data_IF_099316088542
#
_entry.id   IF_099316088542
#
_cell.length_a   1.000
_cell.length_b   1.000
_cell.length_c   1.000
_cell.angle_alpha   90.00
_cell.angle_beta   90.00
_cell.angle_gamma   90.00
#
_symmetry.space_group_name_H-M   'P 1'
#
loop_
_entity.id
_entity.type
_entity.pdbx_description
1 polymer ?
#
# COMPACT_ATOMS: atom_id res chain seq x y z
N UNK A 1 -14.76 -9.37 -24.79
CA UNK A 1 -14.25 -10.20 -24.20
C UNK A 1 -13.38 -11.09 -24.26
N UNK A 2 -14.17 -11.79 -26.21
CA UNK A 2 -13.43 -13.02 -26.42
C UNK A 2 -11.60 -12.96 -26.44
N UNK A 3 -11.07 -11.56 -27.30
CA UNK A 3 -9.62 -11.61 -26.97
C UNK A 3 -9.19 -11.93 -25.48
N UNK A 4 -9.57 -11.22 -24.68
CA UNK A 4 -9.02 -11.08 -23.27
C UNK A 4 -8.98 -12.48 -22.70
N UNK A 5 -10.15 -13.19 -23.21
CA UNK A 5 -9.96 -15.25 -22.90
C UNK A 5 -9.22 -15.57 -23.31
N UNK A 6 -8.88 -15.60 -24.88
CA UNK A 6 -8.06 -15.93 -25.80
C UNK A 6 -6.63 -15.93 -25.14
N UNK A 7 -6.14 -14.89 -24.47
CA UNK A 7 -4.95 -13.96 -24.05
C UNK A 7 -4.74 -15.24 -22.88
N UNK A 8 -5.45 -15.48 -21.55
CA UNK A 8 -5.64 -15.31 -20.71
C UNK A 8 -5.43 -17.30 -20.83
N UNK A 9 -6.56 -17.97 -22.00
CA UNK A 9 -6.14 -19.50 -22.26
C UNK A 9 -4.40 -19.77 -22.32
N UNK A 10 -4.59 -18.80 -23.78
CA UNK A 10 -3.09 -19.16 -23.97
C UNK A 10 -1.80 -19.35 -23.40
N UNK A 11 -1.41 -18.47 -22.48
CA UNK A 11 -0.85 -17.80 -21.41
C UNK A 11 -0.85 -19.24 -20.16
N UNK A 12 -2.01 -20.10 -20.50
CA UNK A 12 -2.56 -20.84 -19.02
C UNK A 12 -2.39 -19.53 -18.25
N UNK A 13 -2.81 -18.65 -17.50
CA UNK A 13 -2.88 -18.17 -16.39
C UNK A 13 -4.40 -18.52 -15.70
N UNK A 14 -4.15 -18.71 -14.34
CA UNK A 14 -5.10 -18.44 -13.52
C UNK A 14 -5.45 -17.27 -12.88
N UNK A 15 -7.16 -17.02 -12.43
CA UNK A 15 -7.63 -16.19 -12.31
C UNK A 15 -7.82 -16.80 -10.53
N UNK A 16 -7.12 -15.86 -9.55
CA UNK A 16 -7.21 -16.38 -7.77
C UNK A 16 -8.48 -16.60 -7.76
N UNK A 17 -8.77 -17.00 -6.36
CA UNK A 17 -10.03 -16.43 -5.69
C UNK A 17 -9.70 -15.13 -4.94
N UNK A 18 -11.02 -14.09 -4.84
CA UNK A 18 -11.11 -12.90 -4.30
C UNK A 18 -11.72 -13.27 -3.15
N UNK A 19 -11.13 -12.72 -1.90
CA UNK A 19 -11.10 -12.54 -0.91
C UNK A 19 -11.50 -11.31 -0.28
N UNK A 20 -12.64 -11.28 0.94
CA UNK A 20 -12.87 -9.80 1.18
C UNK A 20 -13.86 -9.39 0.81
N UNK A 21 -14.59 -9.68 -0.30
CA UNK A 21 -15.66 -9.07 -1.09
C UNK A 21 -15.67 -9.80 -2.57
N UNK A 22 -16.71 -9.85 -3.12
CA UNK A 22 -17.07 -10.05 -4.51
C UNK A 22 -17.11 -8.97 -5.54
N UNK A 23 -16.75 -7.63 -5.37
CA UNK A 23 -16.24 -6.56 -6.22
C UNK A 23 -15.32 -5.86 -6.14
N UNK A 24 -14.86 -5.68 -7.20
CA UNK A 24 -13.47 -4.28 -6.95
C UNK A 24 -13.92 -2.79 -7.60
N UNK A 25 -14.96 -2.93 -7.92
CA UNK A 25 -15.48 -1.45 -8.61
C UNK A 25 -17.07 -1.46 -8.25
N UNK A 26 -17.63 -0.25 -7.65
CA UNK A 26 -18.85 0.18 -7.71
C UNK A 26 -18.90 1.64 -8.93
N UNK A 27 -20.16 1.22 -9.27
CA UNK A 27 -20.93 2.77 -9.93
C UNK A 27 -22.12 3.07 -10.18
N UNK A 28 -22.56 3.09 -11.16
CA UNK A 28 -23.93 3.77 -12.08
C UNK A 28 -24.61 4.70 -10.82
N UNK A 29 -26.13 4.59 -11.33
CA UNK A 29 -26.85 5.71 -10.40
C UNK A 29 -26.98 4.96 -8.98
N UNK A 30 -26.94 5.83 -7.89
CA UNK A 30 -26.79 5.76 -7.24
C UNK A 30 -26.22 4.38 -6.65
N UNK A 31 -24.75 4.06 -7.06
CA UNK A 31 -23.82 2.59 -6.57
C UNK A 31 -24.76 1.51 -6.41
N UNK A 32 -25.64 1.59 -7.83
CA UNK A 32 -26.34 0.15 -7.60
C UNK A 32 -25.55 -0.43 -8.29
N UNK A 33 -24.53 -0.30 -9.51
CA UNK A 33 -23.58 -1.22 -10.11
C UNK A 33 -22.55 -1.71 -9.31
N UNK A 34 -22.17 -2.89 -9.81
CA UNK A 34 -20.83 -3.15 -8.83
C UNK A 34 -20.60 -4.38 -9.75
N UNK A 35 -19.06 -4.52 -10.15
CA UNK A 35 -18.28 -5.84 -11.22
C UNK A 35 -16.93 -5.95 -10.43
N UNK A 36 -16.23 -6.93 -11.04
CA UNK A 36 -14.78 -7.68 -10.39
C UNK A 36 -14.31 -7.28 -11.77
N UNK A 37 -13.36 -6.51 -12.07
CA UNK A 37 -12.61 -5.82 -13.01
C UNK A 37 -11.21 -5.65 -12.69
N UNK A 38 -10.70 -5.77 -11.39
CA UNK A 38 -9.77 -5.38 -11.39
C UNK A 38 -9.26 -7.07 -10.35
N UNK A 39 -7.85 -7.71 -11.33
CA UNK A 39 -7.74 -9.05 -11.06
C UNK A 39 -6.36 -9.38 -11.07
N UNK A 40 -5.83 -10.28 -10.51
CA UNK A 40 -4.55 -10.70 -10.50
C UNK A 40 -4.90 -12.06 -11.05
N UNK A 41 -3.63 -12.21 -12.53
CA UNK A 41 -3.94 -13.35 -12.82
C UNK A 41 -2.07 -14.10 -13.04
N UNK A 42 -2.24 -15.46 -12.07
CA UNK A 42 -0.78 -15.86 -12.14
C UNK A 42 -0.65 -16.92 -13.15
N UNK A 43 0.49 -17.33 -13.51
CA UNK A 43 1.09 -18.94 -14.28
C UNK A 43 1.26 -19.71 -13.15
N UNK A 44 1.30 -20.79 -13.24
CA UNK A 44 1.68 -21.78 -13.12
C UNK A 44 3.57 -22.04 -11.75
N UNK A 45 4.24 -21.64 -12.72
CA UNK A 45 5.30 -21.02 -12.27
C UNK A 45 5.19 -20.18 -11.05
N UNK A 46 4.97 -19.31 -11.20
CA UNK A 46 4.35 -17.55 -10.42
C UNK A 46 3.72 -18.56 -9.02
N UNK A 47 2.95 -19.17 -9.01
CA UNK A 47 2.33 -19.96 -7.89
C UNK A 47 2.84 -21.15 -7.04
N UNK A 48 4.29 -21.68 -8.20
CA UNK A 48 5.52 -22.82 -7.48
C UNK A 48 6.30 -21.90 -6.59
N UNK A 49 6.51 -20.51 -6.92
CA UNK A 49 7.31 -19.25 -5.79
C UNK A 49 6.63 -18.99 -4.77
N UNK A 50 5.48 -18.55 -5.00
CA UNK A 50 4.36 -17.77 -4.30
C UNK A 50 3.24 -18.65 -3.90
N UNK A 51 3.94 -19.92 -3.37
CA UNK A 51 2.82 -20.89 -2.62
C UNK A 51 1.76 -20.46 -1.65
N UNK A 52 0.49 -20.37 -1.48
CA UNK A 52 -0.59 -19.84 -0.80
C UNK A 52 -0.99 -18.62 -1.08
N UNK A 53 -0.38 -18.02 -2.19
CA UNK A 53 -1.29 -16.60 -2.73
C UNK A 53 -2.32 -16.23 -3.05
N UNK A 54 -3.02 -15.39 -2.26
CA UNK A 54 -4.32 -15.03 -2.27
C UNK A 54 -4.59 -13.49 -2.81
N UNK A 55 -5.69 -13.22 -3.18
CA UNK A 55 -6.05 -11.92 -3.74
C UNK A 55 -6.98 -11.04 -2.91
N UNK A 56 -7.23 -10.47 -2.05
CA UNK A 56 -8.05 -9.73 -0.69
C UNK A 56 -8.20 -8.31 -1.10
N UNK A 57 -9.75 -8.37 -1.41
CA UNK A 57 -10.16 -6.28 -1.26
C UNK A 57 -9.87 -5.76 -0.35
N UNK A 58 -9.63 -5.08 -0.33
CA UNK A 58 -9.17 -4.13 0.93
C UNK A 58 -10.26 -2.45 0.94
N UNK A 59 -10.44 -2.23 1.83
CA UNK A 59 -11.50 -1.63 2.32
C UNK A 59 -11.79 0.12 1.63
N UNK A 60 -12.59 0.58 0.79
CA UNK A 60 -12.85 1.85 -0.37
C UNK A 60 -13.10 2.93 0.11
N UNK A 61 -12.35 3.56 0.46
CA UNK A 61 -12.55 4.70 1.26
C UNK A 61 -13.23 5.93 0.16
N UNK A 62 -12.68 5.94 -0.67
CA UNK A 62 -13.15 7.43 -1.50
C UNK A 62 -13.42 7.43 -3.05
N UNK A 63 -12.74 5.98 -3.12
CA UNK A 63 -13.03 5.63 -4.90
C UNK A 63 -13.96 4.93 -5.12
N UNK A 64 -14.61 4.81 -6.69
CA UNK A 64 -15.50 4.10 -6.88
C UNK A 64 -14.50 2.28 -7.21
N UNK A 65 -13.57 2.15 -7.62
CA UNK A 65 -12.52 1.13 -7.21
C UNK A 65 -12.25 0.79 -5.66
N UNK A 66 -11.93 -0.30 -4.75
CA UNK A 66 -11.44 -0.90 -4.09
C UNK A 66 -10.14 -1.62 -4.26
N UNK A 67 -9.17 -0.96 -3.70
CA UNK A 67 -8.03 -1.54 -4.03
C UNK A 67 -7.90 -2.99 -4.08
N UNK A 68 -7.26 -3.78 -4.56
CA UNK A 68 -6.84 -5.05 -4.43
C UNK A 68 -5.43 -5.78 -3.96
N UNK A 69 -5.30 -5.91 -2.83
CA UNK A 69 -3.92 -7.11 -2.40
C UNK A 69 -4.01 -8.23 -2.98
N UNK A 70 -2.67 -8.42 -3.57
CA UNK A 70 -1.71 -9.83 -3.53
C UNK A 70 -1.00 -9.78 -2.50
N UNK A 71 -1.45 -11.36 -1.68
CA UNK A 71 -0.74 -11.35 -0.47
C UNK A 71 0.03 -12.74 -1.50
N UNK A 72 1.23 -12.54 -1.09
CA UNK A 72 2.06 -14.03 -2.35
C UNK A 72 2.33 -15.33 -1.50
N UNK A 73 1.29 -15.61 0.24
CA UNK A 73 1.71 -16.63 1.08
C UNK A 73 3.31 -16.50 1.15
N UNK A 74 2.87 -17.41 2.78
CA UNK A 74 4.23 -18.45 2.93
C UNK A 74 5.62 -18.20 3.20
N UNK A 75 6.01 -17.01 2.42
CA UNK A 75 7.95 -16.74 2.61
C UNK A 75 8.19 -15.20 3.63
N UNK A 76 7.75 -15.29 4.62
CA UNK A 76 8.07 -14.06 5.30
C UNK A 76 9.74 -14.62 5.69
N UNK A 77 10.34 -13.98 4.65
CA UNK A 77 12.47 -14.16 5.35
C UNK A 77 12.32 -12.73 6.11
N UNK A 78 12.31 -12.90 7.26
CA UNK A 78 12.92 -11.93 8.32
C UNK A 78 12.06 -10.76 8.93
N UNK A 79 12.85 -9.82 9.26
CA UNK A 79 12.00 -8.93 9.97
C UNK A 79 11.44 -7.70 8.99
N UNK A 80 10.57 -7.00 8.49
CA UNK A 80 10.17 -6.26 7.77
C UNK A 80 11.25 -4.86 7.71
N UNK A 81 11.82 -4.59 6.71
CA UNK A 81 13.00 -3.51 6.45
C UNK A 81 11.84 -2.30 6.78
N UNK A 82 12.87 -1.21 7.58
CA UNK A 82 12.77 0.27 7.45
C UNK A 82 12.46 0.67 6.22
N UNK A 83 11.49 1.12 5.49
CA UNK A 83 11.61 1.87 4.22
C UNK A 83 10.93 3.33 5.25
N UNK A 84 11.52 4.52 4.54
CA UNK A 84 11.13 6.16 4.31
C UNK A 84 11.43 6.44 3.10
N UNK A 85 10.57 7.78 2.96
CA UNK A 85 10.63 8.38 1.75
C UNK A 85 11.15 9.53 1.22
N UNK A 86 12.14 9.43 0.38
CA UNK A 86 13.30 9.61 0.35
C UNK A 86 12.77 11.59 0.13
N UNK A 87 11.62 12.12 -0.20
CA UNK A 87 10.96 13.25 -0.44
C UNK A 87 10.94 13.97 0.69
N UNK A 88 11.07 13.60 1.94
CA UNK A 88 11.13 14.30 2.99
C UNK A 88 12.19 14.51 3.29
N UNK A 89 13.26 14.40 3.19
CA UNK A 89 14.40 15.27 3.26
C UNK A 89 15.12 15.97 2.79
N UNK A 90 13.65 16.17 1.55
CA UNK A 90 13.93 17.83 0.80
C UNK A 90 12.79 18.44 0.98
N UNK A 91 11.96 18.34 2.49
CA UNK A 91 10.95 19.38 2.72
C UNK A 91 11.97 19.95 3.27
N UNK A 92 11.82 21.29 3.21
CA UNK A 92 12.68 22.67 4.39
C UNK A 92 11.86 22.09 5.91
N UNK A 93 12.92 22.09 7.28
CA UNK A 93 12.32 21.90 8.28
C UNK A 93 12.19 20.32 8.67
N UNK A 94 12.41 19.39 7.63
CA UNK A 94 12.22 17.93 8.13
C UNK A 94 13.42 17.36 8.93
N UNK A 95 14.63 17.73 8.68
CA UNK A 95 16.00 17.56 9.20
C UNK A 95 15.90 18.05 10.55
N UNK A 96 15.77 19.22 10.75
CA UNK A 96 15.09 20.10 11.83
C UNK A 96 14.36 19.41 12.73
N UNK A 97 13.23 18.65 12.77
CA UNK A 97 12.17 18.46 13.54
C UNK A 97 12.90 16.82 13.35
N UNK A 98 13.33 15.95 12.52
CA UNK A 98 14.33 14.83 12.87
C UNK A 98 15.36 15.19 13.82
N UNK A 99 16.23 16.15 13.86
CA UNK A 99 16.87 16.35 14.90
C UNK A 99 16.62 16.77 16.10
N UNK A 100 15.17 17.51 16.64
CA UNK A 100 14.40 17.56 17.65
C UNK A 100 13.89 16.18 18.20
N UNK A 101 13.62 15.03 17.10
CA UNK A 101 12.89 13.98 17.93
C UNK A 101 14.04 13.32 18.10
N UNK A 102 15.47 13.05 17.74
CA UNK A 102 16.62 12.39 18.21
C UNK A 102 17.26 13.06 19.16
N UNK A 103 17.16 14.22 19.35
CA UNK A 103 17.44 14.94 20.72
C UNK A 103 16.64 14.94 22.02
N UNK A 104 15.41 15.13 21.85
CA UNK A 104 14.19 14.34 22.72
C UNK A 104 14.07 13.53 23.18
N UNK A 105 14.46 12.57 22.96
CA UNK A 105 14.29 10.86 23.61
C UNK A 105 15.45 10.71 24.39
N UNK A 106 14.95 11.40 25.57
CA UNK A 106 15.03 10.91 26.79
C UNK A 106 14.21 9.67 26.92
N UNK A 107 14.81 8.48 27.33
CA UNK A 107 14.51 7.13 27.33
C UNK A 107 13.35 6.74 28.37
N UNK A 108 12.26 6.31 28.03
CA UNK A 108 11.35 5.87 28.43
C UNK A 108 10.11 6.16 28.76
N UNK A 109 9.65 7.75 28.78
CA UNK A 109 8.15 8.38 29.57
C UNK A 109 7.83 9.15 28.39
N UNK A 110 8.46 9.15 26.97
CA UNK A 110 7.97 9.93 26.03
C UNK A 110 7.51 9.01 25.16
N UNK A 111 7.51 8.02 24.91
CA UNK A 111 7.11 7.04 23.90
C UNK A 111 5.10 7.32 23.99
N UNK A 112 4.60 7.47 25.31
CA UNK A 112 3.51 7.67 25.20
C UNK A 112 2.84 9.04 24.76
N UNK A 113 3.20 9.96 25.17
CA UNK A 113 3.33 11.46 24.70
C UNK A 113 3.45 11.61 22.83
N UNK A 114 4.49 10.76 22.30
CA UNK A 114 4.47 10.88 21.12
C UNK A 114 3.12 10.09 20.58
N UNK A 115 2.47 8.77 21.03
CA UNK A 115 1.41 8.25 20.95
C UNK A 115 -0.04 9.12 20.88
N UNK A 116 -0.06 9.99 22.10
CA UNK A 116 -0.88 10.80 21.99
C UNK A 116 -1.40 11.71 21.27
N UNK A 117 0.26 12.50 20.77
CA UNK A 117 0.46 13.55 19.50
C UNK A 117 0.03 12.93 18.35
N UNK A 118 0.37 11.63 18.22
CA UNK A 118 -0.12 11.09 16.67
C UNK A 118 -1.64 10.57 16.09
N UNK A 119 -2.24 10.25 17.52
CA UNK A 119 -3.44 9.77 17.71
C UNK A 119 -4.29 11.60 17.51
N UNK A 120 -4.06 12.61 17.92
CA UNK A 120 -4.37 13.66 17.95
C UNK A 120 -4.32 14.37 16.71
N UNK A 121 -2.99 14.05 15.61
CA UNK A 121 -2.93 14.38 14.20
C UNK A 121 -4.15 13.67 13.63
N UNK A 122 -3.71 12.44 13.95
CA UNK A 122 -4.89 11.93 13.26
C UNK A 122 -5.95 12.12 12.82
N UNK A 123 -7.19 12.33 14.40
CA UNK A 123 -8.29 13.06 14.76
C UNK A 123 -8.36 14.21 14.01
N UNK A 124 -7.62 15.09 14.12
CA UNK A 124 -7.69 16.53 12.82
C UNK A 124 -7.51 16.44 12.06
N UNK A 125 -6.72 15.49 10.98
CA UNK A 125 -6.58 15.11 9.76
C UNK A 125 -7.70 14.47 9.29
N UNK A 126 -8.31 13.29 10.14
CA UNK A 126 -9.75 12.99 9.76
C UNK A 126 -10.54 14.09 8.94
N UNK A 127 -10.50 15.67 10.11
CA UNK A 127 -11.66 16.36 9.96
C UNK A 127 -11.14 17.67 9.21
N UNK A 128 -10.27 17.83 8.40
CA UNK A 128 -9.67 18.52 8.07
C UNK A 128 -10.31 18.53 5.89
N UNK A 129 -11.16 18.48 5.41
CA UNK A 129 -10.98 18.45 4.10
C UNK A 129 -9.88 18.76 3.54
N UNK A 130 -9.57 17.97 2.15
CA UNK A 130 -8.37 18.03 2.02
C UNK A 130 -8.33 19.13 0.63
N UNK A 131 -7.49 19.79 0.56
CA UNK A 131 -7.61 20.98 -0.33
C UNK A 131 -6.91 20.06 -1.45
N UNK A 132 -6.99 20.91 -2.96
CA UNK A 132 -7.09 20.65 -4.42
C UNK A 132 -5.32 20.25 -4.66
N UNK A 133 -4.72 21.06 -4.11
CA UNK A 133 -3.43 21.09 -3.97
C UNK A 133 -2.49 19.55 -3.64
N UNK A 134 -2.98 19.44 -2.28
CA UNK A 134 -2.42 17.95 -1.72
C UNK A 134 -3.30 16.88 -2.53
N UNK A 135 -4.13 17.24 -3.28
CA UNK A 135 -4.43 16.06 -3.99
C UNK A 135 -3.97 15.23 -5.45
N UNK A 136 -3.05 16.86 -5.85
CA UNK A 136 -1.80 16.85 -6.84
C UNK A 136 -0.64 16.13 -6.77
N UNK A 137 -0.20 16.20 -5.39
CA UNK A 137 1.14 15.61 -5.06
C UNK A 137 1.62 14.80 -5.01
N UNK A 138 -0.07 13.74 -4.66
CA UNK A 138 -0.24 12.20 -4.33
C UNK A 138 -0.13 11.66 -5.72
N UNK A 139 -0.08 12.62 -7.03
CA UNK A 139 -0.25 11.79 -8.32
C UNK A 139 1.14 11.71 -8.87
N UNK A 140 2.34 12.55 -8.82
CA UNK A 140 3.17 12.29 -9.12
C UNK A 140 4.77 11.42 -8.39
N UNK A 141 4.28 11.25 -7.65
CA UNK A 141 5.31 10.12 -6.56
C UNK A 141 4.72 8.54 -6.93
N UNK A 142 5.41 8.01 -6.83
CA UNK A 142 4.65 6.84 -7.06
C UNK A 142 3.84 6.24 -5.98
N UNK A 143 3.05 5.10 -5.41
CA UNK A 143 2.15 4.82 -4.07
C UNK A 143 2.63 4.22 -3.20
N UNK A 144 2.42 5.20 -2.38
CA UNK A 144 2.57 5.20 -0.61
C UNK A 144 1.38 4.73 -0.22
N UNK A 145 1.46 3.40 1.15
CA UNK A 145 0.12 2.92 1.70
C UNK A 145 0.34 3.68 3.13
N UNK A 146 -0.68 3.83 3.78
CA UNK A 146 -0.64 4.66 4.97
C UNK A 146 -0.41 3.66 5.59
N UNK A 147 0.15 3.32 7.25
CA UNK A 147 0.11 2.29 8.51
C UNK A 147 0.07 2.92 9.57
N UNK A 148 -0.49 3.48 10.01
CA UNK A 148 -0.45 4.50 11.52
C UNK A 148 0.10 6.30 10.88
N UNK A 149 1.09 6.57 11.54
CA UNK A 149 1.54 8.31 11.28
C UNK A 149 2.53 8.22 9.89
N UNK A 150 2.90 7.03 8.82
CA UNK A 150 3.80 7.01 8.18
C UNK A 150 3.46 6.17 6.75
N UNK A 151 3.96 6.59 5.58
CA UNK A 151 3.90 6.19 4.62
C UNK A 151 4.70 5.59 3.55
N UNK A 152 4.93 4.72 3.10
CA UNK A 152 6.18 3.60 2.49
C UNK A 152 6.18 3.64 1.03
N UNK A 153 7.49 4.08 -0.14
CA UNK A 153 7.53 3.53 -1.47
C UNK A 153 7.64 2.45 -1.61
N UNK A 154 7.50 1.52 -2.81
CA UNK A 154 8.33 0.31 -3.45
C UNK A 154 9.08 0.61 -4.23
N UNK A 155 10.20 0.10 -3.76
CA UNK A 155 11.17 0.25 -5.32
C UNK A 155 12.04 -1.08 -5.29
N UNK A 156 12.13 -1.81 -6.25
CA UNK A 156 12.62 -3.20 -6.40
C UNK A 156 14.09 -3.14 -6.32
N UNK A 157 14.66 -3.37 -5.97
CA UNK A 157 16.22 -3.95 -5.29
C UNK A 157 17.32 -4.56 -6.60
N UNK A 158 18.35 -4.27 -6.39
CA UNK A 158 19.67 -4.66 -6.88
C UNK A 158 20.69 -5.31 -6.00
N UNK A 159 21.10 -6.47 -5.63
CA UNK A 159 21.91 -6.95 -4.60
C UNK A 159 23.35 -7.27 -5.29
N UNK A 160 24.40 -6.91 -4.95
CA UNK A 160 25.85 -8.02 -4.98
C UNK A 160 27.05 -7.89 -3.90
N UNK A 161 27.48 -8.56 -3.79
CA UNK A 161 27.95 -10.12 -3.64
C UNK A 161 28.98 -10.92 -2.53
N UNK A 162 28.42 -11.89 -1.84
CA UNK A 162 29.47 -12.93 -2.05
C UNK A 162 30.85 -13.07 -1.27
N UNK A 163 30.56 -14.55 -0.79
CA UNK A 163 32.07 -14.92 -0.38
C UNK A 163 32.33 -14.99 0.85
N UNK A 164 33.03 -16.31 1.47
CA UNK A 164 33.88 -16.05 2.67
C UNK A 164 33.24 -16.98 3.60
#
# INVERSE_FOLDING_TARGET
MRRFSEVVEELDLRDLPLQGGSFTWCGGPNNRSKSRIDRFFISEEWESHFQGAVQTVLTRPVSDHAPVLLDGGGMRRGPKPFRFENMWLKSEGFKEVLKQWREGIQTDCEKQKAWILIDYWDKEERGRSLSWKKKRLGRRQGSYIRSGLYWKKSHGGKSLGKFG
#
